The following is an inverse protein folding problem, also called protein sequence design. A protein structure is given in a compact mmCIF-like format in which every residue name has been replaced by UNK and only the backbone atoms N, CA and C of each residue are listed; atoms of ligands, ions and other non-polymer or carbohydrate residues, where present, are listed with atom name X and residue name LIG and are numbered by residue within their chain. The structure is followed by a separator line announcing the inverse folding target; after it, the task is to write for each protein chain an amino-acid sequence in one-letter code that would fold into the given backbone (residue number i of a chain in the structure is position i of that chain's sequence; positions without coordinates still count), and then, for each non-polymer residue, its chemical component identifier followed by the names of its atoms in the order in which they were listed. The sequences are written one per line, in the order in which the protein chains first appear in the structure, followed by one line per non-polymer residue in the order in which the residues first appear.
data_IF_745764374493
#
_entry.id   IF_745764374493
#
_cell.length_a   1.000
_cell.length_b   1.000
_cell.length_c   1.000
_cell.angle_alpha   90.00
_cell.angle_beta   90.00
_cell.angle_gamma   90.00
#
_symmetry.space_group_name_H-M   'P 1'
#
loop_
_entity.id
_entity.type
_entity.pdbx_description
1 polymer ?
#
# COMPACT_ATOMS: atom_id res chain seq x y z
N UNK A 1 10.33 16.79 28.34
CA UNK A 1 9.55 17.88 28.26
C UNK A 1 8.35 17.71 26.99
N UNK A 2 6.91 17.34 27.61
CA UNK A 2 5.96 16.78 27.16
C UNK A 2 5.50 17.47 25.75
N UNK A 3 5.26 17.05 24.47
CA UNK A 3 4.40 17.86 23.62
C UNK A 3 2.85 16.62 23.93
N UNK A 4 2.14 17.73 24.00
CA UNK A 4 1.06 17.16 24.36
C UNK A 4 0.07 18.19 22.95
N UNK A 5 -0.60 17.38 21.77
CA UNK A 5 -1.28 17.95 20.82
C UNK A 5 -2.81 17.49 21.05
N UNK A 6 -2.87 18.85 20.82
CA UNK A 6 -4.69 18.70 20.82
C UNK A 6 -5.71 19.01 20.02
N UNK A 7 -6.68 17.85 19.41
CA UNK A 7 -7.56 17.68 18.43
C UNK A 7 -8.82 17.79 18.51
N UNK A 8 -9.35 18.23 17.54
CA UNK A 8 -10.84 18.22 17.51
C UNK A 8 -11.40 17.80 15.57
N UNK A 9 -12.03 17.81 15.09
CA UNK A 9 -11.96 17.25 13.66
C UNK A 9 -12.42 19.01 12.99
N UNK A 10 -12.08 20.25 13.73
CA UNK A 10 -11.64 21.60 13.46
C UNK A 10 -10.37 22.20 13.54
N UNK A 11 -9.79 22.16 14.37
CA UNK A 11 -8.22 21.96 14.70
C UNK A 11 -7.46 21.07 15.14
N UNK A 12 -6.10 21.96 15.14
CA UNK A 12 -5.32 20.84 15.99
C UNK A 12 -4.18 22.14 16.43
N UNK A 13 -4.23 21.99 17.63
CA UNK A 13 -3.01 23.19 18.73
C UNK A 13 -2.13 22.14 19.24
N UNK A 14 -1.20 22.66 19.99
CA UNK A 14 -0.42 21.91 20.99
C UNK A 14 0.37 22.40 21.92
N UNK A 15 0.08 22.03 23.01
CA UNK A 15 1.21 22.86 24.08
C UNK A 15 1.97 21.46 25.16
N UNK A 16 3.42 22.54 25.93
CA UNK A 16 4.31 21.95 26.25
C UNK A 16 4.13 22.07 27.85
N UNK A 17 4.09 20.53 28.34
CA UNK A 17 4.28 20.39 29.89
C UNK A 17 5.75 19.74 30.64
N UNK A 18 6.16 20.42 31.33
CA UNK A 18 7.89 20.53 31.91
C UNK A 18 7.59 19.71 32.77
N UNK A 19 6.54 19.65 34.09
CA UNK A 19 5.76 18.58 35.17
C UNK A 19 5.01 18.36 35.22
N UNK A 20 4.95 17.08 35.89
CA UNK A 20 3.49 16.60 36.00
C UNK A 20 2.61 17.20 36.92
N UNK A 21 2.69 18.06 36.85
CA UNK A 21 1.31 19.01 37.90
C UNK A 21 0.12 18.94 36.73
N UNK A 22 -0.97 19.63 37.37
CA UNK A 22 -1.81 19.92 37.06
C UNK A 22 -1.72 21.48 35.76
N UNK A 23 -2.33 21.21 34.68
CA UNK A 23 -1.84 22.11 33.51
C UNK A 23 -3.10 22.48 32.84
N UNK A 24 -3.27 23.80 32.39
CA UNK A 24 -4.94 24.01 31.43
C UNK A 24 -4.71 24.95 30.59
N UNK A 25 -5.23 23.69 29.31
CA UNK A 25 -4.76 24.58 27.83
C UNK A 25 -6.73 25.30 27.94
N UNK A 26 -6.43 26.63 27.08
CA UNK A 26 -7.27 27.86 27.23
C UNK A 26 -7.51 27.52 26.01
N UNK A 27 -8.64 27.52 25.31
CA UNK A 27 -9.44 28.00 23.47
C UNK A 27 -9.77 29.32 23.31
N UNK A 28 -9.01 30.29 23.37
CA UNK A 28 -9.80 31.59 22.86
C UNK A 28 -11.49 31.52 21.95
N UNK A 29 -11.10 30.94 21.12
CA UNK A 29 -11.98 30.76 20.60
C UNK A 29 -12.66 29.73 19.73
N UNK A 30 -13.58 29.05 19.03
CA UNK A 30 -14.01 28.23 18.67
C UNK A 30 -14.20 28.66 17.10
N UNK A 31 -13.56 27.47 16.23
CA UNK A 31 -13.17 27.86 14.88
C UNK A 31 -14.53 28.40 14.56
N UNK A 32 -15.70 27.31 14.37
CA UNK A 32 -17.21 27.29 14.23
C UNK A 32 -17.87 27.10 15.70
N UNK A 33 -19.10 27.28 15.45
CA UNK A 33 -20.33 26.88 16.54
C UNK A 33 -20.87 25.50 16.89
N UNK A 34 -19.94 24.65 15.61
CA UNK A 34 -20.61 22.79 15.56
C UNK A 34 -18.75 22.41 16.10
N UNK A 35 -17.66 22.75 15.97
CA UNK A 35 -16.91 22.85 17.51
C UNK A 35 -16.84 22.68 18.31
N UNK A 36 -17.51 23.84 19.02
CA UNK A 36 -18.29 24.09 20.26
C UNK A 36 -18.84 22.74 20.70
N UNK A 37 -20.23 22.80 19.76
CA UNK A 37 -21.39 21.48 20.18
C UNK A 37 -20.38 20.27 19.92
N UNK A 38 -19.31 19.97 19.06
CA UNK A 38 -18.63 18.58 19.21
C UNK A 38 -18.08 18.37 20.57
N UNK A 39 -17.02 19.66 20.66
CA UNK A 39 -16.53 19.56 21.85
C UNK A 39 -17.40 19.19 23.57
N UNK A 40 -18.59 20.13 23.40
CA UNK A 40 -19.75 19.69 24.55
C UNK A 40 -19.79 18.03 24.62
N UNK A 41 -19.65 17.59 23.69
CA UNK A 41 -20.17 16.21 23.78
C UNK A 41 -19.43 15.09 23.54
N UNK A 42 -18.13 15.47 22.80
CA UNK A 42 -17.19 14.32 22.94
C UNK A 42 -15.91 14.49 23.89
N UNK A 43 -15.77 15.81 24.27
CA UNK A 43 -14.44 16.24 24.32
C UNK A 43 -12.94 16.86 23.53
N UNK A 44 -11.93 16.78 23.89
CA UNK A 44 -11.41 17.10 22.61
C UNK A 44 -9.95 15.80 22.84
N UNK A 45 -9.61 15.53 21.95
CA UNK A 45 -8.48 14.06 21.81
C UNK A 45 -7.53 14.49 21.94
N UNK A 46 -6.80 14.04 23.40
CA UNK A 46 -5.23 14.64 23.67
C UNK A 46 -4.36 13.61 22.90
N UNK A 47 -3.92 13.56 22.35
CA UNK A 47 -2.38 13.31 21.80
C UNK A 47 -1.24 13.30 22.77
N UNK A 48 -0.41 12.17 23.80
CA UNK A 48 1.18 12.50 24.03
C UNK A 48 1.87 12.04 23.11
N UNK A 49 2.90 12.96 22.70
CA UNK A 49 3.96 12.37 22.19
C UNK A 49 5.01 12.08 22.73
N UNK A 50 5.11 10.99 23.36
CA UNK A 50 6.21 10.24 24.58
C UNK A 50 7.31 10.89 24.39
N UNK A 51 8.33 11.14 23.05
CA UNK A 51 9.05 11.82 22.58
C UNK A 51 9.38 13.17 22.90
N UNK A 52 8.57 14.17 23.41
CA UNK A 52 8.56 15.21 23.40
C UNK A 52 8.83 16.11 21.55
N UNK A 53 8.98 17.34 21.78
CA UNK A 53 9.59 18.41 21.03
C UNK A 53 10.88 17.68 19.98
N UNK A 54 11.62 17.50 20.92
CA UNK A 54 13.26 16.87 20.47
C UNK A 54 13.09 15.53 19.76
N UNK A 55 12.20 14.60 20.19
CA UNK A 55 11.58 13.46 19.60
C UNK A 55 11.27 13.26 18.57
N UNK A 56 10.34 14.69 18.33
CA UNK A 56 9.20 14.45 16.96
C UNK A 56 10.28 15.02 15.89
N UNK A 57 11.03 16.21 16.31
CA UNK A 57 11.91 17.08 15.36
C UNK A 57 13.13 15.63 15.12
N UNK A 58 13.74 14.86 16.26
CA UNK A 58 14.15 13.58 15.39
C UNK A 58 14.47 12.33 14.67
N UNK A 59 12.38 12.52 15.23
CA UNK A 59 11.67 11.62 14.06
C UNK A 59 11.65 12.53 12.73
N UNK A 60 11.06 13.99 12.51
CA UNK A 60 11.70 14.05 11.15
C UNK A 60 13.02 14.37 10.91
N UNK A 61 14.23 14.30 11.34
CA UNK A 61 15.61 13.81 11.16
C UNK A 61 15.11 11.82 10.33
N UNK A 62 14.14 10.98 11.31
CA UNK A 62 14.96 9.75 10.18
C UNK A 62 13.75 9.76 9.66
N UNK A 63 12.76 10.86 9.08
CA UNK A 63 12.18 10.41 8.08
C UNK A 63 12.17 11.30 6.82
N UNK A 64 12.70 12.68 7.19
CA UNK A 64 12.67 13.11 5.40
C UNK A 64 14.11 12.76 4.90
N UNK A 65 15.00 12.44 5.35
CA UNK A 65 16.56 11.44 4.30
C UNK A 65 15.75 10.62 3.33
N UNK A 66 14.45 9.83 3.87
CA UNK A 66 14.01 9.07 3.33
C UNK A 66 13.51 9.28 1.49
N UNK A 67 13.40 10.52 1.59
CA UNK A 67 12.90 10.89 0.51
C UNK A 67 13.66 11.42 -0.74
N UNK A 68 15.18 12.16 0.15
CA UNK A 68 16.44 12.26 -0.84
C UNK A 68 16.71 11.26 -1.70
N UNK A 69 17.34 11.93 -3.01
CA UNK A 69 17.93 11.40 -4.22
C UNK A 69 19.36 11.22 -3.61
N UNK A 70 19.51 10.75 -3.14
CA UNK A 70 21.15 10.39 -2.73
C UNK A 70 21.35 9.27 -2.32
N UNK A 71 23.18 8.50 -1.99
CA UNK A 71 23.19 7.93 -1.45
C UNK A 71 23.19 7.90 0.55
N UNK A 72 22.59 9.15 0.68
CA UNK A 72 22.67 9.20 2.03
C UNK A 72 21.08 8.47 2.37
N UNK A 73 20.29 9.39 1.62
CA UNK A 73 18.73 9.22 1.63
C UNK A 73 18.29 7.63 1.00
N UNK A 74 19.20 7.20 0.02
CA UNK A 74 19.28 5.42 0.34
C UNK A 74 19.61 4.63 1.15
N UNK A 75 20.77 5.42 2.18
CA UNK A 75 21.37 4.67 3.22
C UNK A 75 20.27 5.20 4.47
N UNK A 76 19.58 5.83 4.74
CA UNK A 76 18.46 6.27 5.83
C UNK A 76 17.32 4.94 5.38
N UNK A 77 16.72 5.06 3.80
CA UNK A 77 15.40 3.70 3.36
C UNK A 77 16.21 1.99 4.34
N UNK A 78 17.67 2.37 3.52
CA UNK A 78 18.11 0.77 4.51
C UNK A 78 17.93 0.48 5.46
N UNK A 79 18.74 1.57 6.91
CA UNK A 79 18.66 1.74 8.07
C UNK A 79 16.94 1.77 8.88
N UNK A 80 16.31 2.11 8.02
CA UNK A 80 14.91 2.32 8.85
C UNK A 80 14.42 0.79 8.22
N UNK A 81 14.19 0.40 7.34
CA UNK A 81 13.49 -1.07 7.30
C UNK A 81 14.31 -2.19 7.64
N UNK A 82 15.39 -1.86 8.12
CA UNK A 82 16.20 -2.81 9.03
C UNK A 82 16.01 -2.71 10.28
N UNK A 83 15.68 -1.33 10.90
CA UNK A 83 15.65 -1.12 12.29
C UNK A 83 14.00 -1.44 12.26
N UNK A 84 13.28 -1.01 11.82
CA UNK A 84 11.58 -1.29 12.18
C UNK A 84 10.70 -2.47 11.57
N UNK A 85 11.65 -3.31 10.44
CA UNK A 85 11.00 -4.46 9.90
C UNK A 85 12.26 -5.80 10.23
N UNK A 86 13.07 -5.30 10.92
CA UNK A 86 14.08 -6.63 10.50
C UNK A 86 14.66 -7.27 8.63
N UNK A 87 14.26 -6.31 8.23
CA UNK A 87 14.96 -6.49 6.93
C UNK A 87 16.58 -6.62 6.70
N UNK A 88 16.97 -7.30 5.93
CA UNK A 88 18.77 -7.06 5.56
C UNK A 88 19.29 -6.63 4.64
N UNK A 89 18.43 -6.53 3.27
CA UNK A 89 19.05 -5.77 2.15
C UNK A 89 20.63 -6.37 2.40
N UNK A 90 20.81 -7.65 2.06
CA UNK A 90 22.27 -8.06 1.84
C UNK A 90 22.41 -7.45 -0.03
N UNK A 91 23.64 -7.38 -0.14
CA UNK A 91 24.04 -6.53 -1.65
C UNK A 91 24.32 -7.83 -2.67
N UNK A 92 24.10 -7.60 -3.57
CA UNK A 92 24.20 -8.70 -4.59
C UNK A 92 25.61 -8.71 -5.40
N UNK A 93 25.71 -9.53 -6.05
CA UNK A 93 27.39 -10.03 -6.64
C UNK A 93 26.62 -9.46 -8.08
N UNK A 94 27.36 -8.57 -9.22
CA UNK A 94 27.56 -8.24 -10.61
C UNK A 94 27.38 -9.35 -10.99
N UNK A 95 26.17 -9.52 -12.30
CA UNK A 95 25.99 -8.51 -12.28
C UNK A 95 24.19 -7.94 -11.77
N UNK A 96 24.13 -7.35 -11.41
CA UNK A 96 22.50 -6.26 -11.12
C UNK A 96 21.71 -6.50 -11.65
N UNK A 97 21.55 -6.75 -13.33
CA UNK A 97 20.55 -6.98 -14.49
C UNK A 97 20.52 -8.71 -14.67
N UNK A 98 19.24 -9.06 -15.13
CA UNK A 98 19.31 -10.30 -15.97
C UNK A 98 19.24 -9.78 -17.23
N UNK A 99 19.56 -11.06 -18.18
CA UNK A 99 18.95 -10.64 -19.61
C UNK A 99 18.29 -11.53 -19.34
N UNK A 100 17.03 -10.96 -19.72
CA UNK A 100 15.72 -11.66 -19.78
C UNK A 100 15.19 -11.67 -21.35
N UNK A 101 15.22 -13.09 -21.57
CA UNK A 101 14.31 -13.43 -22.71
C UNK A 101 12.84 -13.33 -22.40
N UNK A 102 12.09 -12.37 -23.05
CA UNK A 102 10.83 -12.05 -23.17
C UNK A 102 9.67 -13.58 -23.99
N UNK A 103 10.76 -14.33 -24.50
CA UNK A 103 10.00 -15.76 -25.03
C UNK A 103 9.47 -16.78 -23.73
N UNK A 104 10.88 -16.27 -22.74
CA UNK A 104 10.73 -17.19 -21.11
C UNK A 104 9.24 -17.07 -20.40
N UNK A 105 8.97 -15.41 -20.56
CA UNK A 105 8.00 -14.60 -19.90
C UNK A 105 6.18 -14.93 -20.77
N UNK A 106 5.53 -15.35 -19.02
CA UNK A 106 4.63 -15.91 -19.56
C UNK A 106 3.43 -14.68 -19.19
N UNK A 107 2.13 -15.03 -20.16
CA UNK A 107 1.13 -13.99 -19.32
C UNK A 107 0.79 -14.57 -18.06
N UNK A 108 0.58 -12.70 -16.78
CA UNK A 108 0.10 -13.24 -15.91
C UNK A 108 1.48 -13.34 -14.77
N UNK A 109 2.62 -13.48 -15.30
CA UNK A 109 3.83 -13.68 -14.47
C UNK A 109 4.18 -12.39 -13.81
N UNK A 110 4.17 -12.49 -12.70
CA UNK A 110 3.63 -11.29 -11.96
C UNK A 110 5.03 -10.71 -11.62
N UNK A 111 5.46 -8.57 -11.07
CA UNK A 111 7.37 -8.07 -11.17
C UNK A 111 6.11 -7.24 -9.61
N UNK A 112 7.42 -7.78 -8.61
CA UNK A 112 7.67 -7.02 -7.39
C UNK A 112 8.04 -6.22 -7.72
N UNK A 113 8.12 -5.06 -7.48
CA UNK A 113 9.01 -4.12 -7.36
C UNK A 113 9.54 -3.14 -6.00
N UNK A 114 10.78 -2.85 -5.65
CA UNK A 114 11.16 -2.22 -4.35
C UNK A 114 12.09 -1.47 -5.23
N UNK A 115 11.47 -0.02 -4.52
CA UNK A 115 12.45 1.05 -4.57
C UNK A 115 13.11 1.88 -3.25
N UNK A 116 14.23 2.06 -3.09
CA UNK A 116 15.04 2.11 -1.83
C UNK A 116 15.90 3.94 -1.67
N UNK A 117 15.26 4.74 -3.21
CA UNK A 117 15.68 6.13 -2.98
C UNK A 117 15.04 7.33 -3.72
N UNK A 118 15.04 8.45 -3.16
CA UNK A 118 14.03 9.09 -3.60
C UNK A 118 12.93 9.61 -3.28
N UNK A 119 12.06 10.47 -3.88
CA UNK A 119 10.61 10.66 -3.21
C UNK A 119 9.68 9.07 -3.36
N UNK A 120 10.01 8.44 -4.70
CA UNK A 120 9.14 6.94 -4.74
C UNK A 120 9.93 6.01 -3.19
N UNK A 121 11.44 5.60 -3.65
CA UNK A 121 11.81 5.15 -2.13
C UNK A 121 11.74 5.35 -0.59
N UNK A 122 11.47 6.68 -0.23
CA UNK A 122 10.34 7.01 0.83
C UNK A 122 9.24 6.69 1.07
N UNK A 123 7.99 6.87 -0.16
CA UNK A 123 6.89 6.64 -0.25
C UNK A 123 6.87 5.06 0.21
N UNK A 124 7.59 4.15 -0.66
CA UNK A 124 7.50 2.80 -0.42
C UNK A 124 8.23 2.03 0.60
N UNK A 125 9.20 2.88 1.38
CA UNK A 125 9.64 2.60 2.83
C UNK A 125 8.91 2.70 3.42
N UNK A 126 7.75 3.68 3.51
CA UNK A 126 7.17 3.76 4.33
C UNK A 126 5.54 2.70 4.54
N UNK A 127 5.16 2.77 2.96
CA UNK A 127 4.13 1.98 2.66
C UNK A 127 4.58 0.23 3.03
N UNK A 128 5.78 0.16 2.85
CA UNK A 128 6.67 -1.44 3.06
C UNK A 128 6.43 -1.55 4.75
N UNK A 129 6.71 -0.42 5.71
CA UNK A 129 6.55 -0.53 6.96
C UNK A 129 5.11 -0.95 7.58
N UNK A 130 4.02 -0.11 6.88
CA UNK A 130 2.81 -0.48 7.45
C UNK A 130 2.12 -1.59 7.11
N UNK A 131 2.28 -2.20 6.10
CA UNK A 131 1.68 -3.47 5.58
C UNK A 131 2.55 -4.47 5.50
N UNK A 132 4.08 -4.38 5.83
CA UNK A 132 4.89 -5.76 5.79
C UNK A 132 5.05 -6.18 4.74
N UNK A 133 4.91 -5.68 3.75
CA UNK A 133 5.50 -5.91 2.53
C UNK A 133 7.04 -5.18 2.17
N UNK A 134 7.63 -6.16 1.22
CA UNK A 134 9.31 -5.91 1.36
C UNK A 134 8.97 -5.14 -0.39
N UNK A 135 8.45 -5.01 -0.93
CA UNK A 135 8.23 -4.80 -2.10
C UNK A 135 6.92 -3.51 -1.90
N UNK A 136 7.05 -2.05 -2.88
CA UNK A 136 6.63 -1.06 -2.94
C UNK A 136 5.56 -0.76 -4.29
N UNK A 137 5.59 -1.28 -5.42
CA UNK A 137 4.66 -1.53 -6.50
C UNK A 137 4.93 -2.94 -7.04
N UNK A 138 4.04 -3.22 -7.89
CA UNK A 138 3.28 -4.00 -8.69
C UNK A 138 3.44 -3.87 -10.12
N UNK A 139 3.85 -5.04 -11.04
CA UNK A 139 3.22 -5.05 -12.06
C UNK A 139 2.93 -6.63 -13.09
N UNK A 140 1.95 -6.79 -13.66
CA UNK A 140 2.26 -8.28 -14.40
C UNK A 140 2.36 -8.40 -15.99
N UNK A 141 2.69 -9.14 -16.43
CA UNK A 141 3.45 -9.24 -17.93
C UNK A 141 1.91 -9.91 -18.45
N UNK A 142 2.17 -9.54 -19.98
CA UNK A 142 1.00 -10.01 -20.55
C UNK A 142 1.43 -10.59 -22.43
N UNK A 143 1.14 -11.75 -22.37
CA UNK A 143 1.54 -11.83 -23.96
C UNK A 143 0.00 -11.60 -24.69
N UNK A 144 0.83 -10.69 -25.99
CA UNK A 144 -0.59 -10.70 -27.02
C UNK A 144 -1.12 -11.67 -28.03
N UNK A 145 -1.81 -11.79 -28.64
CA UNK A 145 -2.20 -12.81 -29.80
C UNK A 145 -0.86 -12.73 -30.31
N UNK A 146 -0.21 -11.80 -30.97
CA UNK A 146 1.21 -11.83 -31.74
C UNK A 146 2.15 -12.92 -30.53
N UNK A 147 1.98 -12.70 -29.88
CA UNK A 147 3.04 -13.47 -28.47
C UNK A 147 4.45 -12.46 -28.59
N UNK A 148 3.70 -11.03 -28.81
CA UNK A 148 4.55 -9.95 -28.24
C UNK A 148 4.10 -9.57 -26.63
N UNK A 149 5.23 -9.04 -25.65
CA UNK A 149 5.43 -9.19 -24.31
C UNK A 149 5.18 -7.41 -23.87
N UNK A 150 3.88 -7.60 -22.93
CA UNK A 150 3.49 -6.11 -22.22
C UNK A 150 3.23 -6.36 -20.94
N UNK A 151 3.54 -4.85 -20.01
CA UNK A 151 3.52 -4.95 -18.42
C UNK A 151 2.20 -3.90 -18.47
N UNK A 152 1.02 -4.50 -17.69
CA UNK A 152 0.08 -3.92 -17.06
C UNK A 152 0.67 -3.40 -15.85
N UNK A 153 0.20 -2.30 -15.36
CA UNK A 153 0.48 -1.71 -14.17
C UNK A 153 -0.59 -0.57 -13.57
N UNK A 154 -1.11 -0.46 -12.11
CA UNK A 154 -1.61 0.73 -11.93
C UNK A 154 -0.96 1.78 -10.98
N UNK A 155 -0.49 2.95 -11.22
CA UNK A 155 0.51 3.52 -10.91
C UNK A 155 1.22 4.37 -11.60
N UNK A 156 1.13 4.47 -12.96
CA UNK A 156 2.30 4.89 -14.04
C UNK A 156 1.84 6.66 -13.69
N UNK A 157 2.93 7.01 -13.98
CA UNK A 157 2.49 8.74 -13.65
C UNK A 157 2.23 9.30 -15.57
N UNK A 158 1.75 9.73 -15.89
CA UNK A 158 1.49 10.40 -17.00
C UNK A 158 1.65 11.49 -17.57
N UNK A 159 2.50 12.36 -18.79
CA UNK A 159 2.57 13.06 -18.86
C UNK A 159 2.32 14.73 -17.88
N UNK A 160 0.85 14.77 -17.32
CA UNK A 160 0.33 15.34 -17.02
C UNK A 160 0.48 15.44 -15.02
N UNK A 161 1.46 14.46 -14.63
CA UNK A 161 1.82 13.78 -13.40
C UNK A 161 0.40 13.28 -13.01
N UNK A 162 -0.23 12.98 -13.71
CA UNK A 162 -1.31 12.06 -12.84
C UNK A 162 -0.81 10.59 -13.28
N UNK A 163 -0.97 9.80 -12.38
CA UNK A 163 -0.97 8.44 -11.89
C UNK A 163 -2.21 7.69 -12.31
N UNK A 164 -2.05 6.90 -13.53
CA UNK A 164 -3.06 6.15 -14.22
C UNK A 164 -2.65 4.93 -14.40
N UNK A 165 -3.26 3.76 -14.75
CA UNK A 165 -3.46 2.28 -15.14
C UNK A 165 -3.08 1.97 -16.37
N UNK A 166 -1.69 1.72 -17.04
CA UNK A 166 -1.81 1.57 -18.24
C UNK A 166 -0.82 0.14 -18.38
N UNK A 167 -1.07 -0.21 -19.69
CA UNK A 167 -0.70 -1.32 -20.78
C UNK A 167 0.24 -0.96 -21.36
N UNK A 168 1.45 -1.39 -21.48
CA UNK A 168 2.52 -0.69 -22.75
C UNK A 168 3.46 -1.62 -23.00
N UNK A 169 3.98 -1.66 -23.96
CA UNK A 169 5.16 -2.69 -24.29
C UNK A 169 6.46 -3.01 -23.59
N UNK A 170 6.61 -4.34 -23.33
CA UNK A 170 7.70 -4.69 -22.16
C UNK A 170 9.22 -4.03 -22.63
N UNK A 171 9.53 -3.74 -23.59
CA UNK A 171 10.75 -2.76 -23.81
C UNK A 171 10.56 -1.44 -23.64
N UNK A 172 9.39 -1.11 -23.42
CA UNK A 172 9.57 0.68 -22.90
C UNK A 172 9.56 0.29 -21.46
N UNK A 173 8.70 -0.63 -20.94
CA UNK A 173 8.63 -0.14 -19.63
C UNK A 173 10.18 -1.03 -19.11
N UNK A 174 10.72 -1.94 -19.63
CA UNK A 174 11.85 -2.36 -18.99
C UNK A 174 12.97 -0.83 -19.26
N UNK A 175 12.68 -0.03 -20.60
CA UNK A 175 13.73 1.26 -20.63
C UNK A 175 13.71 1.70 -19.35
N UNK A 176 12.02 2.15 -19.26
CA UNK A 176 12.23 3.15 -17.93
C UNK A 176 12.57 2.42 -16.41
N UNK A 177 12.37 1.20 -16.18
CA UNK A 177 13.18 0.74 -15.23
C UNK A 177 14.28 0.60 -15.16
N UNK A 178 15.37 0.69 -16.51
CA UNK A 178 16.35 0.80 -15.97
C UNK A 178 17.08 2.30 -16.11
N UNK A 179 16.03 2.89 -16.40
CA UNK A 179 16.41 4.78 -16.56
C UNK A 179 15.87 5.24 -14.63
N UNK A 180 14.94 4.49 -14.08
CA UNK A 180 14.96 4.88 -12.71
C UNK A 180 15.53 5.26 -11.73
N UNK A 181 15.94 6.14 -11.31
CA UNK A 181 16.85 6.92 -10.42
C UNK A 181 16.87 6.59 -8.91
N UNK A 182 15.93 5.58 -8.28
CA UNK A 182 14.94 5.65 -7.32
C UNK A 182 15.83 4.27 -7.07
N UNK A 183 16.65 3.60 -7.65
CA UNK A 183 17.57 2.50 -7.50
C UNK A 183 16.51 1.42 -7.33
N UNK A 184 15.88 0.90 -8.78
CA UNK A 184 14.71 -0.11 -8.36
C UNK A 184 15.11 -1.62 -7.90
N UNK A 185 14.71 -2.72 -7.24
CA UNK A 185 15.01 -3.92 -7.24
C UNK A 185 13.40 -4.67 -8.08
N UNK A 186 13.90 -5.63 -8.67
CA UNK A 186 12.73 -6.10 -9.81
C UNK A 186 12.59 -7.48 -9.31
N UNK A 187 11.79 -8.53 -8.61
CA UNK A 187 11.74 -9.82 -9.21
C UNK A 187 10.21 -10.15 -10.25
N UNK A 188 10.55 -11.41 -11.08
CA UNK A 188 9.69 -11.91 -11.94
C UNK A 188 9.16 -12.97 -10.80
N UNK A 189 7.98 -13.21 -10.89
CA UNK A 189 7.20 -14.53 -9.96
C UNK A 189 6.07 -15.22 -10.81
N UNK A 190 7.32 -16.45 -11.81
CA UNK A 190 6.43 -16.50 -12.90
C UNK A 190 5.10 -17.53 -11.63
N UNK A 191 3.90 -17.99 -12.49
CA UNK A 191 2.60 -18.14 -12.38
C UNK A 191 2.67 -19.92 -12.18
N UNK A 192 2.57 -20.75 -11.27
CA UNK A 192 2.73 -22.22 -11.29
C UNK A 192 2.45 -22.81 -12.36
N UNK A 193 2.53 -23.53 -13.13
CA UNK A 193 2.36 -24.29 -14.61
C UNK A 193 0.60 -24.46 -14.52
N UNK A 194 0.46 -25.16 -13.61
CA UNK A 194 -1.05 -26.03 -13.45
C UNK A 194 -1.81 -24.36 -13.59
N UNK A 195 -1.80 -23.08 -12.78
CA UNK A 195 -2.14 -22.04 -12.88
C UNK A 195 -2.34 -21.45 -14.35
N UNK A 196 -0.92 -21.82 -14.79
CA UNK A 196 -1.19 -20.69 -16.20
C UNK A 196 -1.43 -21.53 -17.28
N UNK A 197 -1.98 -22.98 -17.10
CA UNK A 197 -2.52 -23.63 -18.21
C UNK A 197 -3.80 -23.46 -18.01
N UNK A 198 -4.66 -22.93 -17.14
CA UNK A 198 -5.81 -22.52 -16.65
C UNK A 198 -6.56 -21.15 -16.61
N UNK A 199 -5.27 -20.26 -16.78
CA UNK A 199 -5.29 -18.77 -17.48
C UNK A 199 -6.02 -17.89 -18.71
N UNK A 200 -7.16 -17.36 -18.14
CA UNK A 200 -7.37 -17.12 -19.71
C UNK A 200 -7.35 -15.89 -19.80
N UNK A 201 -5.99 -15.79 -20.75
CA UNK A 201 -5.54 -14.90 -21.90
C UNK A 201 -6.80 -13.80 -22.27
N UNK A 202 -7.60 -14.25 -22.88
CA UNK A 202 -8.81 -13.57 -23.63
C UNK A 202 -8.95 -12.71 -22.11
N UNK A 203 -9.82 -13.19 -21.10
CA UNK A 203 -10.68 -12.31 -20.15
C UNK A 203 -9.32 -11.49 -19.56
N UNK A 204 -8.44 -11.82 -19.34
CA UNK A 204 -7.39 -10.76 -18.80
C UNK A 204 -6.87 -9.74 -19.41
N UNK A 205 -6.86 -9.61 -20.97
CA UNK A 205 -6.37 -8.82 -21.93
C UNK A 205 -7.88 -7.73 -21.76
N UNK A 206 -9.02 -8.66 -21.58
CA UNK A 206 -10.76 -7.91 -21.58
C UNK A 206 -10.62 -6.99 -20.28
N UNK A 207 -9.98 -7.32 -19.39
CA UNK A 207 -10.16 -6.36 -17.97
C UNK A 207 -9.00 -5.34 -18.42
N UNK A 208 -7.58 -5.82 -18.81
CA UNK A 208 -6.86 -4.75 -18.50
C UNK A 208 -6.89 -3.74 -19.56
N UNK A 209 -7.42 -3.87 -20.94
CA UNK A 209 -7.91 -2.53 -22.07
C UNK A 209 -9.11 -2.17 -21.13
N UNK A 210 -10.13 -2.48 -20.83
CA UNK A 210 -11.00 -1.90 -19.54
C UNK A 210 -10.55 -1.08 -18.63
N UNK A 211 -9.63 -1.54 -18.11
CA UNK A 211 -8.88 -0.62 -17.12
C UNK A 211 -7.84 0.77 -17.47
N UNK A 212 -7.33 0.19 -18.76
CA UNK A 212 -6.29 0.91 -18.80
C UNK A 212 -7.04 2.34 -19.23
N UNK A 213 -6.11 3.56 -18.58
CA UNK A 213 -6.68 4.70 -18.45
C UNK A 213 -7.11 5.47 -17.62
N UNK A 214 -7.48 4.59 -17.02
CA UNK A 214 -8.07 4.53 -15.33
C UNK A 214 -7.60 4.90 -14.25
N UNK A 215 -7.66 6.10 -13.87
CA UNK A 215 -7.36 6.84 -12.49
C UNK A 215 -6.74 5.59 -11.55
N UNK A 216 -5.88 5.71 -10.80
CA UNK A 216 -5.05 5.11 -9.33
C UNK A 216 -5.83 5.00 -8.83
N UNK A 217 -6.00 3.91 -7.45
CA UNK A 217 -7.05 3.56 -6.66
C UNK A 217 -6.41 4.13 -5.45
N UNK A 218 -6.19 5.59 -5.19
CA UNK A 218 -6.28 6.39 -3.72
C UNK A 218 -7.14 6.19 -2.84
N UNK A 219 -8.37 6.09 -2.89
CA UNK A 219 -9.66 5.79 -2.51
C UNK A 219 -9.86 4.31 -1.66
N UNK A 220 -9.07 3.54 -2.11
CA UNK A 220 -8.59 2.49 -1.40
C UNK A 220 -7.23 1.86 -0.84
N UNK A 221 -6.44 2.12 -1.39
CA UNK A 221 -4.89 2.26 -0.84
C UNK A 221 -4.59 2.27 1.01
N UNK A 222 -5.77 3.35 1.14
CA UNK A 222 -5.52 3.65 3.18
C UNK A 222 -6.18 2.68 4.08
N UNK A 223 -7.34 2.11 3.36
CA UNK A 223 -7.78 1.01 3.55
C UNK A 223 -7.69 -0.37 3.53
N UNK A 224 -6.64 -0.81 2.62
CA UNK A 224 -6.17 -1.95 2.44
C UNK A 224 -5.19 -2.60 3.79
N UNK A 225 -5.34 -2.00 4.80
CA UNK A 225 -4.13 -2.50 5.28
C UNK A 225 -4.74 -2.32 6.98
N UNK A 226 -5.82 -1.57 6.93
CA UNK A 226 -7.16 -1.21 8.38
C UNK A 226 -7.74 -2.42 8.42
N UNK A 227 -7.62 -3.38 8.49
CA UNK A 227 -8.60 -4.62 8.60
C UNK A 227 -9.24 -4.96 10.29
N UNK A 228 -8.36 -4.45 11.06
CA UNK A 228 -8.86 -4.47 12.34
C UNK A 228 -9.35 -3.08 13.56
N UNK A 229 -9.83 -3.25 14.58
CA UNK A 229 -10.32 -1.73 15.29
C UNK A 229 -9.09 -1.47 16.27
N UNK A 230 -7.78 -2.28 16.53
CA UNK A 230 -6.77 -2.19 16.80
C UNK A 230 -5.85 -2.58 15.98
N UNK A 231 -4.53 -2.54 16.56
CA UNK A 231 -3.18 -3.83 15.82
C UNK A 231 -2.60 -3.46 14.42
N UNK A 232 -3.33 -2.13 13.66
CA UNK A 232 -2.82 -2.26 12.16
C UNK A 232 -1.53 -1.13 12.14
N UNK A 233 -1.74 0.17 13.34
CA UNK A 233 -0.92 0.90 13.34
C UNK A 233 0.36 0.47 13.76
N UNK A 234 1.76 0.85 13.34
CA UNK A 234 3.16 1.28 13.78
C UNK A 234 3.03 2.09 15.13
N UNK A 235 3.50 1.40 16.57
CA UNK A 235 3.48 2.65 16.98
C UNK A 235 4.31 3.68 17.12
N UNK A 236 3.98 5.12 17.14
CA UNK A 236 3.25 5.54 18.09
C UNK A 236 1.52 5.72 17.29
N UNK A 237 1.57 5.40 15.84
CA UNK A 237 0.23 5.48 15.70
C UNK A 237 -0.87 4.41 16.30
N UNK A 238 -2.09 5.68 15.79
CA UNK A 238 -3.65 4.13 16.35
C UNK A 238 -4.28 5.42 15.39
N UNK A 239 -5.42 4.69 15.88
CA UNK A 239 -7.05 5.04 14.89
C UNK A 239 -6.92 6.87 15.05
N UNK A 240 -6.87 7.01 16.46
CA UNK A 240 -7.19 8.22 16.77
C UNK A 240 -6.41 9.61 16.18
N UNK A 241 -5.23 9.00 16.28
CA UNK A 241 -4.24 10.06 15.39
C UNK A 241 -4.24 10.01 14.09
N UNK A 242 -4.71 8.92 13.69
CA UNK A 242 -5.24 8.50 11.94
C UNK A 242 -6.54 9.63 11.64
N UNK A 243 -7.62 9.87 12.58
CA UNK A 243 -8.51 10.37 12.54
C UNK A 243 -8.28 11.79 12.18
N UNK A 244 -7.33 12.04 13.53
CA UNK A 244 -7.20 13.57 13.90
C UNK A 244 -6.06 14.26 12.65
N UNK A 245 -5.07 13.29 11.35
CA UNK A 245 -4.39 13.41 10.64
C UNK A 245 -5.27 13.63 9.55
N UNK A 246 -6.50 13.05 9.05
CA UNK A 246 -7.48 13.07 8.25
C UNK A 246 -8.08 14.27 8.13
N UNK A 247 -8.49 14.22 9.64
CA UNK A 247 -9.55 15.79 9.36
C UNK A 247 -8.48 16.91 9.33
N UNK A 248 -7.39 17.09 9.84
CA UNK A 248 -6.47 18.28 9.10
C UNK A 248 -6.22 18.00 7.71
N UNK A 249 -6.14 17.10 7.54
CA UNK A 249 -5.66 17.22 5.69
C UNK A 249 -7.02 17.30 4.70
N UNK A 250 -7.99 17.10 5.29
CA UNK A 250 -9.13 17.57 4.75
C UNK A 250 -9.46 18.94 4.99
N UNK A 251 -9.29 19.60 5.75
CA UNK A 251 -9.89 20.96 5.92
C UNK A 251 -8.41 21.69 5.12
N UNK A 252 -6.93 21.44 5.04
CA UNK A 252 -5.76 22.07 4.34
C UNK A 252 -5.83 21.88 3.01
N UNK A 253 -6.42 20.55 2.72
CA UNK A 253 -6.26 20.03 0.89
C UNK A 253 -7.68 19.38 0.72
N UNK A 254 -8.73 20.30 0.89
CA UNK A 254 -10.50 19.36 0.65
C UNK A 254 -10.60 18.59 -0.45
N UNK A 255 -10.13 19.06 -2.19
CA UNK A 255 -9.80 18.22 -3.27
C UNK A 255 -9.45 17.42 -3.24
N UNK A 256 -8.08 16.75 -2.44
CA UNK A 256 -7.60 16.01 -2.21
C UNK A 256 -7.95 14.90 -1.32
N UNK A 257 -8.37 15.28 -0.41
CA UNK A 257 -8.88 14.08 1.42
C UNK A 257 -10.56 14.04 0.56
N UNK A 258 -11.30 14.33 -0.44
CA UNK A 258 -12.35 14.27 -0.70
C UNK A 258 -11.72 12.83 -1.83
N UNK A 259 -10.86 12.89 -2.37
CA UNK A 259 -10.15 11.77 -3.43
C UNK A 259 -9.79 10.61 -2.82
N UNK A 260 -9.33 10.79 -1.44
CA UNK A 260 -8.69 9.80 -0.51
C UNK A 260 -9.64 8.89 0.49
N UNK A 261 -10.58 9.62 0.98
CA UNK A 261 -11.20 8.93 1.95
C UNK A 261 -12.83 9.35 1.80
N UNK A 262 -13.56 9.81 2.18
CA UNK A 262 -14.69 10.89 2.05
C UNK A 262 -15.66 9.80 1.27
N UNK A 263 -15.48 9.43 -0.11
CA UNK A 263 -16.07 9.18 -0.80
C UNK A 263 -16.36 7.46 -0.30
N UNK A 264 -15.03 7.00 0.21
CA UNK A 264 -14.79 5.91 0.58
C UNK A 264 -15.42 5.12 2.02
N UNK A 265 -15.41 6.55 2.76
CA UNK A 265 -15.86 6.24 4.00
C UNK A 265 -17.65 6.26 3.68
N UNK A 266 -18.06 7.03 2.94
CA UNK A 266 -19.83 7.16 2.42
C UNK A 266 -19.82 5.62 2.03
N UNK A 267 -19.29 5.38 1.38
CA UNK A 267 -20.04 3.78 0.57
C UNK A 267 -19.68 2.69 1.56
N UNK A 268 -18.59 2.64 2.89
CA UNK A 268 -18.83 1.64 3.92
C UNK A 268 -20.06 2.34 4.86
N UNK A 269 -20.74 3.37 4.87
CA UNK A 269 -21.82 3.73 5.86
C UNK A 269 -23.18 3.18 4.49
N UNK A 270 -22.98 3.36 3.25
CA UNK A 270 -23.84 3.49 2.86
C UNK A 270 -24.70 4.48 2.73
N UNK A 271 -24.05 5.88 2.63
CA UNK A 271 -24.75 7.30 2.42
C UNK A 271 -23.72 8.08 1.41
N UNK A 272 -24.06 9.07 0.85
CA UNK A 272 -23.20 9.91 -0.53
C UNK A 272 -23.11 11.30 0.05
N UNK A 273 -22.41 11.75 -0.49
CA UNK A 273 -21.74 13.34 -0.63
C UNK A 273 -21.76 13.83 0.87
N UNK A 274 -21.46 13.32 1.89
CA UNK A 274 -21.00 13.36 3.56
C UNK A 274 -19.64 13.83 3.32
N UNK A 275 -19.45 14.82 4.06
CA UNK A 275 -18.04 15.27 4.24
C UNK A 275 -18.15 14.47 5.66
N UNK A 276 -16.19 14.72 6.16
CA UNK A 276 -15.75 13.84 6.91
C UNK A 276 -16.61 14.56 8.40
N UNK A 277 -17.04 15.67 8.37
CA UNK A 277 -18.15 15.83 9.82
C UNK A 277 -19.03 15.25 10.04
N UNK A 278 -20.19 15.22 8.82
CA UNK A 278 -21.40 14.48 8.74
C UNK A 278 -21.20 13.09 8.97
N UNK A 279 -19.97 12.43 7.99
CA UNK A 279 -19.45 11.15 8.36
C UNK A 279 -19.31 10.68 10.31
N UNK A 280 -19.31 11.44 10.64
CA UNK A 280 -18.57 11.22 12.17
C UNK A 280 -19.89 11.61 12.67
N UNK A 281 -20.77 12.09 12.85
CA UNK A 281 -21.69 12.64 12.84
C UNK A 281 -22.76 11.44 12.92
N UNK A 282 -23.05 10.57 11.70
CA UNK A 282 -23.90 9.60 11.36
C UNK A 282 -23.38 8.35 11.66
N UNK A 283 -21.82 8.52 11.83
CA UNK A 283 -21.22 7.28 12.89
C UNK A 283 -22.05 7.06 14.44
N UNK A 284 -22.30 8.30 14.75
CA UNK A 284 -22.62 8.26 16.23
C UNK A 284 -23.86 7.99 15.97
N UNK A 285 -24.90 8.53 15.04
CA UNK A 285 -26.43 8.22 15.45
C UNK A 285 -26.17 6.90 14.88
N UNK A 286 -25.67 6.17 14.15
CA UNK A 286 -25.51 4.88 13.84
C UNK A 286 -25.24 3.80 15.06
N UNK A 287 -24.83 4.71 16.30
CA UNK A 287 -23.71 3.94 17.16
C UNK A 287 -22.53 2.73 16.93
N UNK A 288 -22.16 3.09 15.23
CA UNK A 288 -20.85 2.86 14.81
C UNK A 288 -19.47 3.46 15.60
N UNK A 289 -18.75 2.94 15.67
CA UNK A 289 -17.35 3.09 16.28
C UNK A 289 -16.63 3.53 14.60
N UNK A 290 -15.49 4.85 14.97
CA UNK A 290 -15.11 4.93 13.36
C UNK A 290 -13.88 4.03 13.32
N UNK A 291 -13.78 3.55 14.17
CA UNK A 291 -12.35 2.56 13.77
C UNK A 291 -13.12 1.26 13.19
N UNK A 292 -14.29 1.30 13.61
CA UNK A 292 -15.34 -0.34 13.28
C UNK A 292 -15.57 0.18 12.10
N UNK A 293 -15.75 1.42 11.53
CA UNK A 293 -15.83 1.86 10.03
C UNK A 293 -15.27 1.97 9.16
N UNK A 294 -13.78 1.82 9.30
CA UNK A 294 -12.42 1.68 8.59
C UNK A 294 -12.39 0.33 8.71
N UNK A 295 -12.76 -0.60 9.15
CA UNK A 295 -12.76 -1.87 9.12
C UNK A 295 -13.52 -2.36 8.31
N UNK A 296 -14.66 -1.96 7.75
CA UNK A 296 -15.23 -2.41 6.48
C UNK A 296 -14.35 -2.60 5.33
N UNK A 297 -14.69 -3.88 5.30
CA UNK A 297 -13.74 -4.28 3.99
C UNK A 297 -14.74 -3.56 2.26
N UNK A 298 -13.23 -2.79 1.64
CA UNK A 298 -13.23 -2.46 0.36
C UNK A 298 -14.55 -3.23 -0.78
N UNK A 299 -15.26 -3.30 -1.30
CA UNK A 299 -16.01 -4.01 -2.62
C UNK A 299 -15.32 -3.76 -3.60
N UNK A 300 -14.61 -5.00 -4.69
CA UNK A 300 -14.04 -4.89 -5.91
C UNK A 300 -14.87 -4.16 -7.02
N UNK A 301 -16.22 -4.07 -6.78
CA UNK A 301 -17.19 -3.68 -7.74
C UNK A 301 -17.54 -2.28 -7.20
N UNK A 302 -17.12 -1.31 -6.24
CA UNK A 302 -17.22 0.04 -5.73
C UNK A 302 -16.41 1.07 -7.15
N UNK A 303 -17.21 1.84 -7.23
CA UNK A 303 -17.04 3.00 -8.31
C UNK A 303 -17.26 4.16 -7.81
N UNK A 304 -16.03 5.12 -8.12
CA UNK A 304 -15.79 6.32 -7.40
C UNK A 304 -16.39 7.45 -8.17
N UNK A 305 -16.51 8.76 -7.95
CA UNK A 305 -16.50 9.75 -8.80
C UNK A 305 -15.56 10.60 -9.77
N UNK A 306 -14.45 9.40 -9.55
CA UNK A 306 -13.92 9.27 -11.06
C UNK A 306 -13.57 8.34 -11.87
N UNK A 307 -14.44 7.47 -11.30
CA UNK A 307 -14.43 6.68 -12.07
C UNK A 307 -14.15 5.06 -11.44
N UNK A 308 -13.45 3.84 -12.21
CA UNK A 308 -13.58 2.72 -11.42
C UNK A 308 -11.89 2.87 -11.31
N UNK A 309 -11.53 2.73 -10.14
CA UNK A 309 -9.62 2.82 -9.67
C UNK A 309 -9.20 1.63 -9.38
N UNK A 310 -7.91 0.97 -9.01
CA UNK A 310 -7.47 0.35 -8.41
C UNK A 310 -6.16 0.42 -8.13
N UNK A 311 -5.61 -0.01 -6.98
CA UNK A 311 -4.11 0.08 -6.11
C UNK A 311 -2.93 -1.09 -7.01
N UNK A 312 -2.03 -0.87 -6.82
CA UNK A 312 -1.16 -1.29 -8.20
C UNK A 312 -1.53 -3.44 -7.93
N UNK A 313 -1.63 -3.59 -6.90
CA UNK A 313 -1.96 -5.22 -6.33
C UNK A 313 -3.48 -5.56 -7.10
N UNK A 314 -4.18 -4.39 -6.78
CA UNK A 314 -5.65 -4.78 -6.73
C UNK A 314 -5.79 -5.14 -8.28
N UNK A 315 -5.00 -4.37 -9.29
CA UNK A 315 -5.07 -4.32 -10.53
C UNK A 315 -4.70 -5.64 -10.87
N UNK A 316 -3.84 -6.24 -10.55
CA UNK A 316 -3.40 -7.56 -10.83
C UNK A 316 -4.27 -8.78 -10.40
N UNK A 317 -4.72 -8.55 -9.19
CA UNK A 317 -5.55 -9.69 -8.46
C UNK A 317 -6.93 -9.67 -9.20
N UNK A 318 -7.68 -8.51 -9.68
CA UNK A 318 -8.92 -8.46 -10.23
C UNK A 318 -8.92 -9.02 -11.58
N UNK A 319 -7.29 -9.15 -12.29
CA UNK A 319 -6.50 -9.30 -13.64
C UNK A 319 -6.55 -11.01 -13.22
N UNK A 320 -6.42 -11.42 -12.14
CA UNK A 320 -6.31 -13.11 -11.74
C UNK A 320 -8.17 -13.22 -11.64
N UNK A 321 -8.60 -12.60 -11.22
CA UNK A 321 -10.14 -12.97 -10.85
C UNK A 321 -10.74 -13.64 -12.08
N UNK A 322 -10.38 -12.29 -13.25
CA UNK A 322 -11.17 -12.16 -14.57
C UNK A 322 -10.73 -13.74 -15.68
N UNK A 323 -9.08 -13.66 -15.44
CA UNK A 323 -8.75 -15.04 -15.64
C UNK A 323 -8.31 -16.43 -14.99
N UNK A 324 -9.67 -16.59 -14.08
CA UNK A 324 -10.25 -17.70 -13.57
C UNK A 324 -9.02 -18.44 -12.22
N UNK A 325 -8.01 -17.33 -12.14
CA UNK A 325 -6.95 -18.11 -11.20
C UNK A 325 -7.65 -18.26 -9.91
N UNK A 326 -8.72 -17.61 -8.84
CA UNK A 326 -9.17 -18.01 -8.21
C UNK A 326 -10.42 -18.94 -8.09
N UNK A 327 -10.96 -18.95 -9.13
CA UNK A 327 -11.98 -20.36 -9.56
C UNK A 327 -13.02 -20.28 -8.27
N UNK A 328 -13.36 -21.25 -8.10
CA UNK A 328 -15.03 -20.99 -7.24
C UNK A 328 -14.64 -20.21 -6.11
N UNK A 329 -13.67 -19.41 -5.85
CA UNK A 329 -13.40 -18.45 -4.59
C UNK A 329 -13.46 -17.08 -5.12
N UNK A 330 -13.39 -17.19 -6.10
CA UNK A 330 -13.22 -15.83 -7.01
C UNK A 330 -14.47 -14.58 -6.42
N UNK A 331 -15.47 -15.08 -6.33
CA UNK A 331 -16.44 -14.48 -5.87
C UNK A 331 -16.70 -14.02 -4.75
N UNK A 332 -15.99 -14.20 -3.43
CA UNK A 332 -15.89 -14.44 -1.71
C UNK A 332 -14.41 -13.62 -1.70
N UNK A 333 -13.81 -13.34 -2.73
CA UNK A 333 -12.34 -12.45 -2.11
C UNK A 333 -12.56 -11.40 -2.99
N UNK A 334 -12.26 -10.14 -1.65
CA UNK A 334 -12.34 -8.71 -2.35
C UNK A 334 -10.33 -8.47 -2.32
N UNK A 335 -10.40 -8.36 -3.66
CA UNK A 335 -8.53 -8.36 -3.60
C UNK A 335 -8.31 -6.47 -3.69
N UNK A 336 -9.47 -5.93 -3.41
CA UNK A 336 -9.29 -4.51 -2.82
C UNK A 336 -8.79 -4.43 -1.82
N UNK A 337 -8.73 -5.69 -0.65
CA UNK A 337 -8.22 -5.68 0.53
C UNK A 337 -6.95 -5.86 0.67
N UNK A 338 -6.05 -6.49 -0.67
CA UNK A 338 -4.94 -6.82 -0.85
C UNK A 338 -4.14 -6.41 -0.64
N UNK A 339 -2.96 -6.38 0.38
CA UNK A 339 -1.37 -5.38 -0.13
C UNK A 339 -0.49 -6.22 -0.91
N UNK A 340 0.59 -6.08 -1.15
CA UNK A 340 1.30 -6.54 -1.90
C UNK A 340 1.97 -7.57 -1.68
N UNK A 341 2.21 -7.82 0.10
CA UNK A 341 2.47 -8.82 0.54
C UNK A 341 1.30 -10.07 0.82
N UNK A 342 0.23 -9.78 1.06
CA UNK A 342 -0.38 -10.78 0.92
C UNK A 342 -0.68 -11.49 -0.90
N UNK A 343 -0.47 -10.50 -1.82
CA UNK A 343 -0.60 -11.30 -3.43
C UNK A 343 0.96 -12.07 -3.37
N UNK A 344 2.13 -11.46 -3.08
CA UNK A 344 3.47 -12.69 -2.99
C UNK A 344 3.31 -13.56 -1.98
N UNK A 345 2.75 -14.09 -0.93
CA UNK A 345 2.21 -15.22 0.11
C UNK A 345 1.32 -15.97 -0.84
N UNK A 346 0.66 -15.42 -1.78
CA UNK A 346 -0.35 -16.72 -2.54
C UNK A 346 0.67 -17.48 -2.89
N UNK A 347 -0.22 -18.75 -2.56
CA UNK A 347 0.46 -20.37 -3.14
C UNK A 347 0.02 -20.76 -4.91
N UNK A 348 0.45 -19.61 -5.70
CA UNK A 348 0.26 -19.44 -7.18
C UNK A 348 0.89 -19.38 -7.98
N UNK A 349 2.57 -19.17 -7.41
CA UNK A 349 3.05 -19.25 -8.21
C UNK A 349 4.34 -20.10 -8.55
N UNK A 350 5.32 -20.18 -8.88
CA UNK A 350 6.22 -21.75 -8.84
C UNK A 350 6.91 -21.72 -8.04
N UNK A 351 6.88 -23.15 -7.50
CA UNK A 351 7.68 -23.65 -6.26
C UNK A 351 8.95 -24.60 -6.39
N UNK A 352 9.11 -25.14 -7.62
CA UNK A 352 10.02 -25.69 -8.21
C UNK A 352 11.24 -25.10 -8.81
N UNK A 353 12.17 -24.41 -8.30
CA UNK A 353 13.29 -23.73 -9.04
C UNK A 353 13.91 -24.17 -10.32
N UNK A 354 13.93 -25.69 -10.56
CA UNK A 354 14.40 -26.28 -11.44
C UNK A 354 13.54 -26.01 -13.21
N UNK A 355 11.96 -25.79 -13.00
CA UNK A 355 11.27 -25.14 -14.08
C UNK A 355 11.41 -23.41 -14.19
N UNK A 356 12.28 -22.91 -13.23
CA UNK A 356 12.09 -20.85 -13.85
C UNK A 356 13.30 -21.47 -14.53
N UNK A 357 12.97 -20.05 -15.41
CA UNK A 357 13.80 -19.86 -16.97
C UNK A 357 15.55 -19.68 -16.72
N UNK A 358 16.09 -19.97 -17.45
CA UNK A 358 17.50 -20.36 -17.22
C UNK A 358 18.52 -19.16 -17.03
N UNK A 359 18.14 -17.83 -17.47
CA UNK A 359 19.02 -16.77 -16.79
C UNK A 359 18.11 -16.55 -15.39
N UNK A 360 17.24 -16.68 -14.75
CA UNK A 360 16.80 -16.93 -13.37
C UNK A 360 17.59 -17.52 -12.13
N UNK A 361 17.89 -16.50 -11.60
CA UNK A 361 19.04 -16.48 -10.83
C UNK A 361 20.79 -17.41 -11.52
N UNK A 362 21.47 -16.77 -10.58
CA UNK A 362 22.58 -16.94 -10.84
C UNK A 362 22.93 -17.85 -9.70
N UNK A 363 24.41 -19.33 -10.08
CA UNK A 363 24.79 -19.93 -8.94
C UNK A 363 25.37 -19.23 -7.88
N UNK A 364 25.07 -17.94 -7.82
CA UNK A 364 26.13 -17.15 -6.41
C UNK A 364 24.49 -16.68 -5.74
N UNK A 365 23.57 -16.58 -6.16
CA UNK A 365 22.38 -15.89 -6.15
C UNK A 365 21.11 -16.65 -5.98
N UNK A 366 20.49 -17.47 -5.32
CA UNK A 366 19.35 -18.25 -5.42
C UNK A 366 18.52 -18.10 -4.57
N UNK A 367 17.35 -17.62 -5.82
CA UNK A 367 16.34 -17.02 -4.93
C UNK A 367 15.01 -18.50 -5.34
N UNK A 368 14.28 -17.91 -4.66
CA UNK A 368 12.30 -19.35 -5.01
C UNK A 368 11.93 -18.19 -6.32
N UNK A 369 12.86 -16.99 -6.56
CA UNK A 369 12.35 -16.53 -7.64
C UNK A 369 13.13 -16.01 -8.50
N UNK A 370 12.87 -14.94 -9.64
CA UNK A 370 13.84 -14.67 -10.61
C UNK A 370 13.80 -13.19 -10.65
N UNK A 371 15.48 -13.00 -9.34
CA UNK A 371 15.49 -11.03 -9.22
C UNK A 371 15.95 -10.73 -10.70
N UNK A 372 15.34 -9.93 -11.45
CA UNK A 372 15.92 -9.65 -12.74
C UNK A 372 16.46 -8.07 -12.77
N UNK A 373 16.22 -7.16 -11.91
CA UNK A 373 16.97 -5.89 -11.64
C UNK A 373 17.81 -6.02 -9.93
N UNK A 374 18.39 -5.41 -9.67
CA UNK A 374 18.40 -4.29 -8.48
C UNK A 374 20.15 -4.51 -8.16
N UNK A 375 20.17 -3.79 -6.76
CA UNK A 375 22.10 -3.94 -6.34
C UNK A 375 21.72 -4.60 -5.00
N UNK A 376 20.60 -4.99 -4.45
CA UNK A 376 19.90 -5.52 -3.26
C UNK A 376 19.30 -6.87 -3.18
N UNK A 377 19.41 -7.50 -3.04
CA UNK A 377 18.56 -9.31 -2.51
C UNK A 377 17.30 -8.63 -2.30
N UNK A 378 16.24 -9.26 -2.72
CA UNK A 378 15.14 -8.73 -2.88
C UNK A 378 14.68 -9.98 -1.33
N UNK A 379 13.90 -9.72 -0.48
CA UNK A 379 13.67 -10.58 0.64
C UNK A 379 11.36 -10.00 -0.16
N UNK A 380 10.87 -11.56 0.00
CA UNK A 380 9.55 -11.48 -0.10
C UNK A 380 9.32 -12.86 0.92
N UNK A 381 9.02 -12.08 2.42
CA UNK A 381 8.42 -12.97 3.51
C UNK A 381 7.55 -13.91 3.32
N UNK A 382 7.32 -15.52 3.49
CA UNK A 382 5.93 -15.64 3.22
C UNK A 382 5.60 -15.77 2.11
N UNK A 383 6.61 -15.62 0.82
CA UNK A 383 6.61 -15.91 -0.68
C UNK A 383 5.86 -17.90 -0.78
N UNK A 384 4.81 -17.49 -1.49
CA UNK A 384 4.22 -18.67 -1.90
C UNK A 384 3.82 -20.12 -1.08
N UNK A 385 3.42 -19.29 -0.15
CA UNK A 385 3.00 -19.96 1.07
C UNK A 385 1.82 -20.29 1.44
N UNK A 386 0.48 -19.50 1.29
CA UNK A 386 -0.89 -19.31 1.64
C UNK A 386 -1.40 -19.91 0.38
N UNK A 387 -2.40 -21.29 0.46
CA UNK A 387 -3.79 -21.08 -0.38
C UNK A 387 -5.00 -20.14 -0.13
N UNK A 388 -5.06 -19.65 -1.73
CA UNK A 388 -6.07 -18.54 -1.53
C UNK A 388 -7.38 -19.35 -0.96
N UNK A 389 -8.45 -18.55 0.15
CA UNK A 389 -9.72 -18.91 1.13
C UNK A 389 -10.38 -17.74 0.99
N UNK A 390 -11.78 -17.85 0.88
CA UNK A 390 -12.53 -16.59 1.21
C UNK A 390 -12.61 -16.19 2.00
N UNK A 391 -12.75 -14.86 2.24
CA UNK A 391 -12.63 -13.42 2.88
C UNK A 391 -11.36 -13.39 3.26
N UNK A 392 -10.45 -13.75 2.68
CA UNK A 392 -9.18 -13.66 3.15
C UNK A 392 -8.84 -11.82 3.05
N UNK A 393 -7.88 -11.31 3.98
CA UNK A 393 -7.04 -10.44 4.36
C UNK A 393 -8.59 -9.33 4.66
N UNK A 394 -9.27 -9.59 5.19
CA UNK A 394 -10.50 -8.66 5.68
C UNK A 394 -10.71 -8.51 7.10
N UNK A 395 -9.71 -8.74 7.82
CA UNK A 395 -9.48 -9.02 9.33
C UNK A 395 -7.87 -9.41 9.36
N UNK A 396 -7.06 -8.74 9.22
CA UNK A 396 -5.62 -8.80 9.33
C UNK A 396 -4.78 -8.25 9.72
N UNK A 397 -4.34 -8.26 11.12
CA UNK A 397 -3.24 -7.24 11.56
C UNK A 397 -2.11 -7.06 10.92
N UNK A 398 -1.77 -5.67 10.86
CA UNK A 398 -0.22 -5.57 9.94
C UNK A 398 0.63 -4.83 10.88
N UNK A 399 1.02 -5.52 12.47
CA UNK A 399 1.86 -4.88 13.25
C UNK A 399 3.62 -5.11 12.99
N UNK A 400 4.42 -3.95 12.81
CA UNK A 400 5.43 -4.23 12.27
C UNK A 400 6.50 -4.92 13.65
N UNK A 401 7.48 -5.17 14.18
CA UNK A 401 8.46 -5.99 13.01
C UNK A 401 7.57 -7.05 12.66
N UNK A 402 6.88 -8.19 12.93
CA UNK A 402 6.87 -9.64 12.68
C UNK A 402 5.42 -9.79 11.64
N UNK A 403 4.47 -8.76 11.37
CA UNK A 403 3.64 -8.87 10.96
C UNK A 403 2.61 -10.07 11.11
N UNK A 404 2.68 -10.78 12.32
CA UNK A 404 2.23 -12.09 12.73
C UNK A 404 0.62 -12.61 12.06
N UNK A 405 0.65 -13.26 11.32
CA UNK A 405 -1.18 -13.41 10.88
C UNK A 405 -2.06 -14.61 11.69
N UNK A 406 -3.15 -13.53 12.02
CA UNK A 406 -3.43 -14.89 13.16
C UNK A 406 -4.57 -15.70 12.04
N UNK A 407 -5.21 -16.63 12.91
CA UNK A 407 -5.93 -18.17 12.20
C UNK A 407 -7.43 -16.87 11.87
N UNK A 408 -7.99 -15.74 12.38
CA UNK A 408 -8.97 -15.38 11.99
C UNK A 408 -9.28 -14.24 10.42
N UNK A 409 -7.73 -14.28 10.17
CA UNK A 409 -7.12 -13.35 8.90
C UNK A 409 -7.39 -14.85 7.81
#
# INVERSE_FOLDING_TARGET
MDLYVFATPYRITWDYYFSAREHTLKFDSWEDPAELEYVKRHGVSVFLMPSGMLGTLLSLVDVLPLFSNTAWGQNANLDFLKKHMGATFEKRIQPWRATVDPADVHSGDFLAVSKIRGRWGGFETLEKWVTGAFAGHTAVCLKDEMGNLWVGESGHENEKGEEIIVVIPWHEWWTLALKDNSNPQIALLPLHPELRARFNSTAAWEYARSMSGKPYGYHNMIFSWIDTVADNYPPPLDAHLVISVMSMWTRMQPAYAANMWNEALNKRLGTEDLDLHDILIETEKRGIAFDQLLTIPEQDEWVYSDGKSTTCVAFILSMYKAAGIFGPISSSIQVTEFTIRDAYMLRIFEDNQTRLPRWCNNENDRHPFCQILGEYRMELPGYNTLDPYANMNEHCPSLPPTYDRPLKC
#
